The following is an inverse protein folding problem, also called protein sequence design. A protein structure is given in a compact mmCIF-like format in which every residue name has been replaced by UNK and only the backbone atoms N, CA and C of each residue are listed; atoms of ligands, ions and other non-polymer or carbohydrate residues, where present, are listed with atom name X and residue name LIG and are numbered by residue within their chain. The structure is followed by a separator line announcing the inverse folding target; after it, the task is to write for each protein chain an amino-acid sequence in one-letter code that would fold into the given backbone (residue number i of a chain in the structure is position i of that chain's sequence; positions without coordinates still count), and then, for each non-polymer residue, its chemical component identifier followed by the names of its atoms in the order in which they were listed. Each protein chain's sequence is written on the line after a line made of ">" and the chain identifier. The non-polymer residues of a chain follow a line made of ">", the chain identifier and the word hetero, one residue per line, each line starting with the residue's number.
data_IF_258280200714
#
_entry.id   IF_258280200714
#
_cell.length_a   1.000
_cell.length_b   1.000
_cell.length_c   1.000
_cell.angle_alpha   90.00
_cell.angle_beta   90.00
_cell.angle_gamma   90.00
#
_symmetry.space_group_name_H-M   'P 1'
#
loop_
_entity.id
_entity.type
_entity.pdbx_description
1 polymer ?
#
# COMPACT_ATOMS: atom_id res chain seq x y z
N UNK A 1 -0.09 8.27 8.54
CA UNK A 1 0.44 7.24 7.35
C UNK A 1 -0.44 6.33 7.03
N UNK A 2 -0.19 5.44 6.16
CA UNK A 2 -1.62 4.71 5.40
C UNK A 2 -0.55 3.54 4.89
N UNK A 3 -1.32 2.06 4.89
CA UNK A 3 -0.54 1.05 3.94
C UNK A 3 -0.71 0.77 2.79
N UNK A 4 0.61 0.33 2.10
CA UNK A 4 0.66 0.43 0.66
C UNK A 4 1.01 -1.16 0.42
N UNK A 5 0.31 -1.76 -0.42
CA UNK A 5 0.69 -3.25 -1.29
C UNK A 5 -0.52 -3.46 -1.84
N UNK A 6 -0.94 -5.05 -2.14
CA UNK A 6 0.33 -5.92 -2.43
C UNK A 6 1.33 -5.43 -3.03
N UNK A 7 3.22 -5.22 -2.31
CA UNK A 7 4.39 -5.15 -2.80
C UNK A 7 4.44 -6.75 -3.43
N UNK A 8 4.97 -6.64 -4.63
CA UNK A 8 5.91 -7.99 -5.13
C UNK A 8 6.98 -7.94 -4.18
N UNK A 9 7.21 -9.16 -3.68
CA UNK A 9 8.06 -9.82 -3.04
C UNK A 9 9.59 -9.79 -3.38
N UNK A 10 9.71 -9.57 -4.83
CA UNK A 10 10.99 -9.49 -5.81
C UNK A 10 11.12 -8.00 -5.73
N UNK A 11 10.72 -6.91 -5.16
CA UNK A 11 10.80 -5.43 -5.24
C UNK A 11 11.49 -5.10 -3.75
N UNK A 12 12.42 -4.70 -3.95
CA UNK A 12 13.50 -4.18 -2.51
C UNK A 12 12.54 -3.33 -1.92
N UNK A 13 12.87 -2.65 -0.49
CA UNK A 13 12.35 -1.26 -0.41
C UNK A 13 12.90 -0.38 -0.63
N UNK A 14 13.69 0.01 -1.25
CA UNK A 14 14.29 1.29 -1.76
C UNK A 14 13.31 1.16 -3.28
N UNK A 15 13.18 0.48 -3.97
CA UNK A 15 12.99 0.71 -4.98
C UNK A 15 10.69 0.58 -4.59
N UNK A 16 10.66 -0.14 -3.84
CA UNK A 16 8.98 0.48 -3.15
C UNK A 16 9.20 1.80 -3.15
N UNK A 17 10.19 1.97 -2.01
CA UNK A 17 9.82 3.70 -1.57
C UNK A 17 9.78 4.81 -2.81
N UNK A 18 11.16 4.40 -4.03
CA UNK A 18 11.18 5.37 -5.00
C UNK A 18 10.11 5.72 -5.55
N UNK A 19 8.87 4.04 -5.91
CA UNK A 19 8.45 4.34 -6.43
C UNK A 19 7.08 5.01 -5.95
N UNK A 20 6.79 4.28 -5.08
CA UNK A 20 5.25 5.37 -3.39
C UNK A 20 5.94 6.85 -3.32
N UNK A 21 7.01 7.16 -3.97
CA UNK A 21 7.29 9.03 -3.93
C UNK A 21 7.06 9.63 -4.96
N UNK A 22 7.26 9.14 -6.01
CA UNK A 22 6.88 9.65 -7.81
C UNK A 22 5.08 9.35 -7.78
N UNK A 23 4.29 8.21 -7.20
CA UNK A 23 3.18 8.67 -7.62
C UNK A 23 2.15 8.39 -6.41
N UNK A 24 2.83 8.45 -4.92
CA UNK A 24 1.76 8.36 -4.05
C UNK A 24 2.38 9.71 -3.16
N UNK A 25 3.28 10.40 -3.10
CA UNK A 25 4.02 11.23 -2.47
C UNK A 25 4.17 10.76 -1.10
N UNK A 26 4.70 9.77 -1.13
CA UNK A 26 5.07 8.82 0.73
C UNK A 26 6.20 9.71 0.35
N UNK A 27 6.61 10.03 1.59
CA UNK A 27 8.16 10.25 2.03
C UNK A 27 8.97 9.06 2.73
N UNK A 28 8.61 8.73 3.03
CA UNK A 28 9.24 7.33 4.14
C UNK A 28 8.17 5.73 4.18
N UNK A 29 9.07 4.98 4.44
CA UNK A 29 8.68 3.86 4.69
C UNK A 29 8.67 3.41 6.07
N UNK A 30 7.82 3.16 7.22
CA UNK A 30 8.18 2.63 8.55
C UNK A 30 7.89 1.67 9.59
N UNK A 31 7.57 0.64 8.15
CA UNK A 31 7.65 -0.39 8.42
C UNK A 31 6.71 -1.79 7.69
N UNK A 32 6.77 -2.79 7.94
CA UNK A 32 6.55 -4.25 6.68
C UNK A 32 5.56 -4.75 7.97
N UNK A 33 4.53 -5.38 7.36
CA UNK A 33 3.51 -6.37 7.80
C UNK A 33 3.11 -7.08 6.34
N UNK A 34 2.44 -8.57 6.95
CA UNK A 34 2.68 -9.58 5.68
C UNK A 34 1.06 -9.62 6.19
N UNK A 35 0.44 -10.30 5.13
CA UNK A 35 -1.33 -10.17 5.49
C UNK A 35 -1.56 -11.04 4.39
N UNK A 36 -2.15 -12.21 5.11
CA UNK A 36 -2.31 -13.13 3.78
C UNK A 36 -1.17 -13.39 2.84
N UNK A 37 -0.05 -13.29 3.34
CA UNK A 37 1.07 -13.84 2.32
C UNK A 37 1.63 -12.68 1.63
N UNK A 38 0.64 -11.44 1.66
CA UNK A 38 1.17 -10.44 0.58
C UNK A 38 1.80 -9.46 1.25
N UNK A 39 2.78 -8.90 1.10
CA UNK A 39 3.08 -7.91 1.94
C UNK A 39 2.91 -6.27 1.51
N UNK A 40 2.89 -5.64 2.76
CA UNK A 40 2.66 -4.40 2.86
C UNK A 40 3.41 -3.17 3.61
N UNK A 41 3.56 -1.79 2.99
CA UNK A 41 4.12 -1.17 3.89
C UNK A 41 3.93 -0.19 4.00
N UNK A 42 3.83 0.37 5.58
CA UNK A 42 3.41 1.50 6.57
C UNK A 42 4.23 2.47 5.75
N UNK A 43 3.92 3.25 4.67
CA UNK A 43 4.30 4.53 4.20
C UNK A 43 3.97 6.08 4.78
N UNK A 44 4.78 6.90 5.23
CA UNK A 44 4.74 8.24 5.55
C UNK A 44 4.42 9.25 4.58
N UNK A 45 3.33 10.28 4.87
CA UNK A 45 3.28 11.38 3.81
C UNK A 45 3.68 12.24 4.64
N UNK A 46 4.38 13.44 3.93
CA UNK A 46 4.01 14.82 4.18
C UNK A 46 3.34 15.44 4.95
N UNK A 47 2.02 15.22 4.35
CA UNK A 47 0.60 16.16 4.82
C UNK A 47 -0.95 14.62 4.91
N UNK A 48 -1.86 15.13 5.30
CA UNK A 48 -3.06 14.27 5.39
C UNK A 48 -3.96 14.52 3.91
N UNK A 49 -3.63 15.77 3.24
CA UNK A 49 -4.08 15.90 1.78
C UNK A 49 -4.04 14.77 0.77
N UNK A 50 -1.89 14.68 0.98
CA UNK A 50 -1.46 13.87 -0.02
C UNK A 50 -1.78 12.27 0.67
N UNK A 51 -2.03 11.68 1.75
CA UNK A 51 -2.26 11.01 1.96
C UNK A 51 -3.93 10.47 1.80
N UNK A 52 -4.55 11.95 1.83
CA UNK A 52 -6.37 11.12 1.26
C UNK A 52 -6.11 11.16 -0.45
N UNK A 53 -5.74 11.66 -0.81
CA UNK A 53 -5.09 11.73 -2.48
C UNK A 53 -4.59 10.54 -2.87
N UNK A 54 -3.70 9.62 -1.80
CA UNK A 54 -3.37 8.80 -2.36
C UNK A 54 -4.33 7.60 -2.11
N UNK A 55 -5.09 7.65 -1.64
CA UNK A 55 -5.98 6.57 -0.75
C UNK A 55 -7.18 6.60 -2.25
N UNK A 56 -6.99 7.97 -2.62
CA UNK A 56 -8.52 8.19 -3.29
C UNK A 56 -8.36 7.80 -5.18
N UNK A 57 -6.49 8.28 -4.85
CA UNK A 57 -6.19 7.21 -6.69
C UNK A 57 -5.56 5.94 -6.77
N UNK A 58 -5.99 5.17 -5.69
CA UNK A 58 -5.87 3.44 -5.58
C UNK A 58 -6.88 2.60 -6.14
N UNK A 59 -6.85 1.79 -6.81
CA UNK A 59 -5.48 1.41 -6.59
C UNK A 59 -4.49 1.75 -7.90
N UNK A 60 -3.07 1.03 -8.08
CA UNK A 60 -2.55 1.85 -8.81
C UNK A 60 -1.32 0.23 -9.33
N UNK A 61 -1.28 0.08 -10.70
CA UNK A 61 -0.40 -0.68 -11.34
C UNK A 61 0.79 -0.46 -11.31
N UNK A 62 1.64 -2.07 -10.53
CA UNK A 62 3.00 -1.43 -10.25
C UNK A 62 3.63 -2.96 -10.66
N UNK A 63 4.58 -3.36 -11.27
CA UNK A 63 5.33 -4.90 -11.06
C UNK A 63 4.33 -5.40 -11.42
N UNK A 64 3.08 -5.65 -12.28
CA UNK A 64 2.56 -6.83 -12.01
C UNK A 64 0.81 -6.92 -11.34
N UNK A 65 1.36 -6.69 -10.08
CA UNK A 65 0.48 -5.64 -8.98
C UNK A 65 -0.04 -4.68 -9.08
N UNK A 66 -1.59 -4.83 -8.85
CA UNK A 66 -2.76 -3.18 -8.37
C UNK A 66 -2.14 -3.26 -6.90
N UNK A 67 -1.43 -2.40 -6.35
CA UNK A 67 -0.70 -1.29 -5.27
C UNK A 67 -2.41 -0.65 -4.81
N UNK A 68 -2.94 -1.08 -3.52
CA UNK A 68 -3.56 -0.43 -2.59
C UNK A 68 -3.39 0.40 -2.03
N UNK A 69 -3.84 1.63 -1.24
CA UNK A 69 -3.63 1.98 -0.32
C UNK A 69 -4.60 2.50 0.52
N UNK A 70 -4.39 1.57 1.74
CA UNK A 70 -5.27 1.92 2.87
C UNK A 70 -4.90 2.16 4.26
N UNK A 71 -6.35 2.75 4.98
CA UNK A 71 -6.08 3.06 6.49
C UNK A 71 -5.54 2.22 7.74
N UNK A 72 -6.08 1.05 7.20
CA UNK A 72 -5.91 -0.13 8.28
C UNK A 72 -6.09 -1.62 6.96
N UNK A 73 -4.71 -2.35 6.97
CA UNK A 73 -4.66 -3.36 6.13
C UNK A 73 -5.05 -4.77 6.58
N UNK A 74 -5.50 -4.71 7.86
CA UNK A 74 -6.10 -5.84 8.67
C UNK A 74 -7.78 -5.83 8.64
N UNK A 75 -8.35 -4.30 8.57
CA UNK A 75 -9.80 -4.60 8.34
C UNK A 75 -10.14 -4.95 6.52
N UNK A 76 -9.18 -4.45 5.63
CA UNK A 76 -9.40 -4.30 4.49
C UNK A 76 -8.64 -5.73 3.91
N UNK A 77 -8.16 -6.50 4.67
CA UNK A 77 -8.01 -7.95 4.14
C UNK A 77 -9.50 -8.51 4.63
N UNK A 78 -10.06 -8.29 5.55
CA UNK A 78 -11.01 -9.26 6.15
C UNK A 78 -12.18 -9.02 5.31
N UNK A 79 -12.24 -7.66 4.90
CA UNK A 79 -12.95 -7.15 3.88
C UNK A 79 -13.01 -8.31 2.70
N UNK A 80 -11.99 -8.30 1.92
CA UNK A 80 -11.78 -8.82 0.71
C UNK A 80 -12.22 -10.36 1.11
N UNK A 81 -11.19 -11.08 2.40
CA UNK A 81 -11.89 -12.15 2.35
C UNK A 81 -13.77 -13.01 2.92
N UNK A 82 -14.59 -12.01 3.19
CA UNK A 82 -15.82 -11.56 3.10
C UNK A 82 -16.65 -11.75 1.87
N UNK A 83 -15.78 -11.07 1.05
CA UNK A 83 -16.25 -10.99 -0.70
C UNK A 83 -15.55 -12.10 -1.25
N UNK A 84 -15.20 -12.65 -1.22
CA UNK A 84 -14.56 -14.29 -1.78
C UNK A 84 -15.45 -15.37 -1.67
N UNK A 85 -16.26 -14.71 -0.33
CA UNK A 85 -16.96 -16.29 0.10
C UNK A 85 -18.96 -16.14 -0.50
N UNK A 86 -18.71 -15.06 -1.26
CA UNK A 86 -20.58 -14.87 -1.16
C UNK A 86 -20.64 -15.30 -3.04
#
# INVERSE_FOLDING_TARGET
>A
TAWVGPIPHSVDQDAALEHLKRKYKSTAIAGEQLVNGSRFYRAIFGNQQDMASAIDQSPRFFRGQFLHVVGDVQEWASELTEKDVL
#
